data_IF_715533242141
#
_entry.id   IF_715533242141
#
_cell.length_a   1.000
_cell.length_b   1.000
_cell.length_c   1.000
_cell.angle_alpha   90.00
_cell.angle_beta   90.00
_cell.angle_gamma   90.00
#
_symmetry.space_group_name_H-M   'P 1'
#
loop_
_entity.id
_entity.type
_entity.pdbx_description
1 polymer ?
#
# COMPACT_ATOMS: atom_id res chain seq x y z
N UNK A 1 11.71 -0.64 8.43
CA UNK A 1 10.49 -0.28 7.74
C UNK A 1 10.29 -1.55 6.90
N UNK A 2 9.13 -2.23 6.69
CA UNK A 2 8.94 -3.64 5.26
C UNK A 2 8.63 -2.73 4.49
N UNK A 3 9.52 -3.83 3.48
CA UNK A 3 9.54 -2.99 2.01
C UNK A 3 8.04 -2.32 1.55
N UNK A 4 6.88 -2.95 1.60
CA UNK A 4 5.73 -2.25 1.27
C UNK A 4 5.91 -0.77 1.61
N UNK A 5 6.02 -0.32 3.01
CA UNK A 5 5.86 1.03 3.29
C UNK A 5 6.54 2.19 2.81
N UNK A 6 7.81 1.73 2.32
CA UNK A 6 8.81 2.33 0.93
C UNK A 6 8.09 2.27 -0.41
N UNK A 7 7.77 1.27 -0.24
CA UNK A 7 6.86 0.90 -2.13
C UNK A 7 5.56 2.21 -1.72
N UNK A 8 4.52 1.92 -1.03
CA UNK A 8 3.79 2.73 -0.67
C UNK A 8 3.88 4.33 -0.87
N UNK A 9 5.32 4.78 0.15
CA UNK A 9 5.61 5.89 -0.13
C UNK A 9 6.20 6.55 -1.46
N UNK A 10 6.46 5.76 -2.19
CA UNK A 10 6.66 5.83 -3.67
C UNK A 10 5.31 6.38 -5.06
N UNK A 11 4.56 5.38 -4.34
CA UNK A 11 2.95 5.36 -4.97
C UNK A 11 2.23 6.87 -4.06
N UNK A 12 2.48 7.37 -3.09
CA UNK A 12 1.80 8.51 -1.97
C UNK A 12 3.18 9.53 -1.54
N UNK A 13 3.68 10.40 -3.02
CA UNK A 13 4.61 11.27 -2.71
C UNK A 13 4.49 12.13 -1.91
N UNK A 14 3.42 12.85 -2.28
CA UNK A 14 2.75 14.00 -1.95
C UNK A 14 2.12 13.83 -0.27
N UNK A 15 2.03 12.73 0.07
CA UNK A 15 1.67 12.21 1.46
C UNK A 15 3.09 11.07 2.68
N UNK A 16 3.99 11.28 2.18
CA UNK A 16 5.00 10.18 2.04
C UNK A 16 5.27 9.96 3.58
N UNK A 17 5.14 11.62 4.28
CA UNK A 17 5.28 11.58 6.01
C UNK A 17 4.33 11.31 5.95
N UNK A 18 3.24 11.90 5.80
CA UNK A 18 2.24 10.85 6.70
C UNK A 18 1.67 9.17 6.87
N UNK A 19 2.28 8.82 5.82
CA UNK A 19 2.78 6.95 5.29
C UNK A 19 3.70 6.47 6.42
N UNK A 20 4.82 7.63 7.15
CA UNK A 20 5.95 7.01 7.73
C UNK A 20 5.55 7.05 9.00
N UNK A 21 4.79 8.71 9.39
CA UNK A 21 4.09 8.85 10.73
C UNK A 21 3.06 7.62 11.03
N UNK A 22 2.05 6.92 10.41
CA UNK A 22 1.30 6.16 10.11
C UNK A 22 1.56 4.88 10.02
N UNK A 23 2.44 4.49 9.83
CA UNK A 23 3.48 3.15 9.62
C UNK A 23 4.13 2.93 10.88
N UNK A 24 5.07 4.32 11.66
CA UNK A 24 5.13 3.93 13.36
C UNK A 24 4.46 3.82 13.92
N UNK A 25 2.89 4.09 14.35
CA UNK A 25 2.09 3.61 14.86
C UNK A 25 1.37 2.53 14.88
N UNK A 26 0.59 1.86 13.17
CA UNK A 26 -0.36 1.49 13.51
C UNK A 26 0.59 -0.04 12.64
N UNK A 27 0.26 -1.22 13.26
CA UNK A 27 0.76 -2.46 12.44
C UNK A 27 -0.11 -2.59 11.56
N UNK A 28 -1.44 -2.48 11.78
CA UNK A 28 -2.51 -2.93 10.21
C UNK A 28 -2.31 -1.88 9.55
N UNK A 29 -1.45 -1.13 9.36
CA UNK A 29 -1.25 -0.40 8.18
C UNK A 29 0.17 -0.67 7.82
N UNK A 30 1.05 -1.28 8.26
CA UNK A 30 2.05 -1.91 7.95
C UNK A 30 2.05 -2.71 7.26
N UNK A 31 1.03 -3.60 7.30
CA UNK A 31 1.02 -4.90 6.78
C UNK A 31 0.07 -4.40 5.82
N UNK A 32 -0.72 -3.86 5.51
CA UNK A 32 -1.67 -3.21 4.31
C UNK A 32 -0.31 -2.71 3.33
N UNK A 33 0.20 -1.86 4.28
CA UNK A 33 1.32 -1.74 2.94
C UNK A 33 2.00 -2.71 2.33
N UNK A 34 2.32 -3.84 3.24
CA UNK A 34 3.10 -5.28 2.43
C UNK A 34 2.51 -5.77 1.88
N UNK A 35 1.33 -6.17 1.73
CA UNK A 35 0.18 -6.69 0.86
C UNK A 35 -0.21 -5.82 -0.31
N UNK A 36 -0.39 -4.98 -0.11
CA UNK A 36 -0.13 -3.64 -1.53
C UNK A 36 0.88 -4.00 -2.39
N UNK A 37 2.24 -3.78 -2.04
CA UNK A 37 3.47 -4.02 -2.30
C UNK A 37 3.75 -5.66 -3.29
N UNK A 38 3.02 -6.64 -2.20
CA UNK A 38 2.66 -7.98 -2.72
C UNK A 38 1.89 -7.74 -3.92
N UNK A 39 1.02 -7.29 -3.56
CA UNK A 39 0.35 -7.74 -4.97
C UNK A 39 0.27 -7.02 -6.12
N UNK A 40 1.16 -5.70 -6.18
CA UNK A 40 1.92 -5.32 -7.38
C UNK A 40 2.79 -5.65 -7.77
N UNK A 41 3.59 -6.77 -7.23
CA UNK A 41 4.61 -7.64 -7.85
C UNK A 41 4.12 -8.84 -8.38
N UNK A 42 3.11 -9.49 -7.46
CA UNK A 42 2.57 -10.15 -8.38
C UNK A 42 1.96 -9.93 -9.56
N UNK A 43 1.00 -8.80 -9.86
CA UNK A 43 0.51 -8.87 -10.92
C UNK A 43 1.81 -8.23 -11.85
N UNK A 44 2.82 -7.43 -11.67
CA UNK A 44 4.48 -7.53 -12.61
C UNK A 44 4.85 -8.97 -12.89
N UNK A 45 4.40 -10.06 -11.95
CA UNK A 45 5.03 -10.95 -12.85
C UNK A 45 4.30 -11.97 -13.37
N UNK A 46 3.33 -11.98 -13.27
CA UNK A 46 1.78 -12.18 -14.16
C UNK A 46 1.85 -11.66 -15.14
N UNK A 47 2.68 -10.27 -16.11
CA UNK A 47 2.44 -9.35 -16.73
C UNK A 47 3.84 -10.27 -17.87
N UNK A 48 4.22 -10.71 -17.32
CA UNK A 48 5.24 -11.93 -18.02
C UNK A 48 5.64 -13.04 -18.35
N UNK A 49 4.18 -13.48 -17.51
CA UNK A 49 3.84 -15.11 -17.96
C UNK A 49 2.78 -14.69 -19.33
N UNK A 50 2.53 -16.42 -19.74
CA UNK A 50 2.60 -16.85 -21.08
C UNK A 50 1.38 -18.33 -20.60
N UNK A 51 1.01 -18.07 -19.39
CA UNK A 51 -0.30 -18.69 -18.73
C UNK A 51 -1.33 -18.27 -19.68
N UNK A 52 -2.59 -19.35 -20.13
CA UNK A 52 -3.66 -19.16 -20.93
C UNK A 52 -4.49 -17.96 -20.05
N UNK A 53 -4.56 -18.29 -18.81
CA UNK A 53 -5.25 -17.23 -17.26
C UNK A 53 -4.83 -16.23 -17.16
N UNK A 54 -3.68 -15.89 -17.83
CA UNK A 54 -3.03 -14.71 -17.96
C UNK A 54 -3.31 -13.08 -17.25
N UNK A 55 -4.57 -12.79 -18.65
CA UNK A 55 -5.80 -11.68 -18.70
C UNK A 55 -6.47 -11.94 -17.47
N UNK A 56 -7.18 -12.88 -16.90
CA UNK A 56 -7.81 -13.36 -16.13
C UNK A 56 -6.96 -13.04 -14.81
N UNK A 57 -6.09 -13.19 -14.33
CA UNK A 57 -5.34 -13.29 -13.29
C UNK A 57 -4.45 -11.28 -13.16
N UNK A 58 -4.44 -10.77 -14.40
CA UNK A 58 -4.04 -9.13 -14.13
C UNK A 58 -4.84 -8.34 -13.39
N UNK A 59 -6.61 -9.02 -14.56
CA UNK A 59 -7.92 -7.91 -13.87
C UNK A 59 -7.44 -8.35 -12.54
N UNK A 60 -7.83 -9.12 -11.71
CA UNK A 60 -7.63 -9.24 -9.90
C UNK A 60 -7.12 -9.12 -9.43
N UNK A 61 -5.87 -8.86 -10.15
CA UNK A 61 -4.84 -7.64 -8.99
C UNK A 61 -4.57 -6.38 -9.29
N UNK A 62 -5.42 -6.35 -10.42
CA UNK A 62 -6.10 -4.88 -10.93
C UNK A 62 -6.87 -4.35 -9.91
N UNK A 63 -8.12 -5.19 -9.71
CA UNK A 63 -9.18 -4.45 -8.69
C UNK A 63 -8.73 -4.81 -7.13
N UNK A 64 -7.72 -5.83 -6.84
CA UNK A 64 -7.02 -5.89 -5.27
C UNK A 64 -6.97 -4.47 -5.43
N UNK A 65 -5.78 -4.43 -6.23
CA UNK A 65 -4.34 -2.69 -6.05
C UNK A 65 -5.68 -1.61 -6.50
N UNK A 66 -6.60 -1.51 -6.54
CA UNK A 66 -7.09 -0.47 -6.76
C UNK A 66 -8.03 -0.22 -5.66
N UNK A 67 -8.86 -1.77 -5.04
CA UNK A 67 -8.95 -1.54 -3.34
C UNK A 67 -8.29 -1.00 -2.65
N UNK A 68 -7.41 -1.90 -2.22
CA UNK A 68 -5.95 -1.34 -1.26
C UNK A 68 -5.41 -0.17 -1.39
N UNK A 69 -5.40 0.60 -2.77
CA UNK A 69 -5.32 1.84 -2.86
C UNK A 69 -6.13 2.93 -2.15
N UNK A 70 -7.47 2.59 -2.13
CA UNK A 70 -8.30 3.36 -1.47
C UNK A 70 -8.59 2.82 -0.45
N UNK A 71 -8.17 1.75 0.58
CA UNK A 71 -7.41 1.77 1.71
C UNK A 71 -6.44 2.67 2.41
N UNK A 72 -5.73 2.65 1.76
CA UNK A 72 -4.62 3.34 2.30
C UNK A 72 -4.95 5.33 2.16
N UNK A 73 -5.76 5.33 1.30
CA UNK A 73 -6.07 6.89 0.81
C UNK A 73 -7.31 7.15 2.10
N UNK A 74 -8.40 6.24 2.68
CA UNK A 74 -8.78 6.37 3.46
C UNK A 74 -8.08 6.50 4.41
N UNK A 75 -7.33 5.70 5.08
CA UNK A 75 -6.03 5.65 6.29
C UNK A 75 -5.60 6.54 6.59
N UNK A 76 -4.66 7.22 5.40
CA UNK A 76 -4.10 8.78 5.56
C UNK A 76 -5.08 9.32 5.84
N UNK A 77 -6.33 9.81 5.15
CA UNK A 77 -7.34 10.70 5.24
C UNK A 77 -7.58 11.02 7.11
N UNK A 78 -8.12 9.39 7.67
CA UNK A 78 -8.47 9.21 8.81
C UNK A 78 -7.04 10.02 9.63
N UNK A 79 -5.46 9.66 9.77
CA UNK A 79 -4.41 9.90 10.20
C UNK A 79 -4.43 11.71 9.75
N UNK A 80 -4.50 12.30 8.62
CA UNK A 80 -4.68 13.83 8.84
C UNK A 80 -5.35 14.46 9.59
N UNK A 81 -6.45 13.85 9.97
CA UNK A 81 -7.61 14.45 10.38
C UNK A 81 -7.20 14.45 12.33
N UNK A 82 -6.74 13.21 12.70
CA UNK A 82 -6.59 12.98 13.99
C UNK A 82 -4.48 13.43 14.06
N UNK A 83 -4.47 14.44 14.87
CA UNK A 83 -3.16 14.43 14.79
C UNK A 83 -2.54 13.65 15.12
N UNK A 84 -1.35 12.84 14.45
CA UNK A 84 -0.40 12.02 15.27
C UNK A 84 0.16 13.04 16.56
N UNK A 85 0.00 12.38 17.42
CA UNK A 85 0.60 12.79 18.85
C UNK A 85 2.25 13.00 18.41
N UNK A 86 3.57 13.13 18.70
CA UNK A 86 4.68 12.55 18.66
C UNK A 86 4.97 12.04 19.66
N UNK A 87 5.79 10.90 19.48
CA UNK A 87 6.16 10.17 20.55
C UNK A 87 6.87 11.04 21.68
N UNK A 88 6.94 11.04 23.16
CA UNK A 88 7.42 11.73 24.19
C UNK A 88 8.56 10.96 24.03
N UNK A 89 9.90 11.59 24.07
CA UNK A 89 11.02 11.11 23.62
C UNK A 89 11.06 10.75 25.43
#
# INVERSE_FOLDING_TARGET
MGNGVRFVKSCFEQRAKLVEELAARSEGFCELCDDFAMADNEKTRWKQSSAPERDERLAEYQELIDSMRVEIEQALDRAAIVPCRPPRR
#
